data_IF_379693559668
#
_entry.id   IF_379693559668
#
_cell.length_a   1.000
_cell.length_b   1.000
_cell.length_c   1.000
_cell.angle_alpha   90.00
_cell.angle_beta   90.00
_cell.angle_gamma   90.00
#
_symmetry.space_group_name_H-M   'P 1'
#
loop_
_entity.id
_entity.type
_entity.pdbx_description
1 polymer ?
#
# COMPACT_ATOMS: atom_id res chain seq x y z
N UNK A 1 -11.43 -10.80 -20.97
CA UNK A 1 -11.03 -9.51 -20.11
C UNK A 1 -9.71 -8.73 -20.60
N UNK A 2 -9.65 -7.75 -20.56
CA UNK A 2 -8.80 -6.44 -21.15
C UNK A 2 -7.40 -6.80 -20.90
N UNK A 3 -7.00 -7.18 -19.33
CA UNK A 3 -5.68 -7.91 -18.45
C UNK A 3 -4.68 -6.53 -18.75
N UNK A 4 -5.58 -5.13 -18.51
CA UNK A 4 -4.40 -3.99 -18.05
C UNK A 4 -3.76 -4.00 -16.83
N UNK A 5 -2.37 -3.83 -17.16
CA UNK A 5 -2.09 -3.52 -15.81
C UNK A 5 -2.27 -2.32 -15.21
N UNK A 6 -2.48 -2.23 -13.79
CA UNK A 6 -3.36 -1.69 -12.88
C UNK A 6 -2.16 -0.81 -11.97
N UNK A 7 -2.62 0.01 -11.86
CA UNK A 7 -2.18 1.33 -10.59
C UNK A 7 -2.82 1.44 -9.80
N UNK A 8 -2.49 1.68 -8.30
CA UNK A 8 -3.36 2.51 -7.77
C UNK A 8 -2.74 3.74 -6.21
N UNK A 9 -2.66 4.26 -6.09
CA UNK A 9 -2.95 5.82 -6.11
C UNK A 9 -3.41 6.25 -5.15
N UNK A 10 -2.64 6.83 -3.85
CA UNK A 10 -3.37 7.33 -2.68
C UNK A 10 -2.44 7.65 -1.47
N UNK A 11 -2.79 7.97 0.04
CA UNK A 11 -2.27 8.21 1.03
C UNK A 11 -1.95 6.96 1.80
N UNK A 12 -1.43 7.04 2.51
CA UNK A 12 -0.89 5.37 3.41
C UNK A 12 -2.09 5.56 4.22
N UNK A 13 -2.18 4.29 4.11
CA UNK A 13 -3.31 3.24 5.18
C UNK A 13 -4.67 3.58 4.63
N UNK A 14 -5.16 4.50 3.38
CA UNK A 14 -6.49 4.54 2.78
C UNK A 14 -6.91 3.27 2.15
N UNK A 15 -6.42 1.82 2.35
CA UNK A 15 -6.99 0.85 1.72
C UNK A 15 -6.60 0.01 0.99
N UNK A 16 -5.16 0.65 -0.11
CA UNK A 16 -4.85 0.08 -1.38
C UNK A 16 -4.89 -1.42 -1.35
N UNK A 17 -3.75 -1.82 -0.20
CA UNK A 17 -3.34 -3.56 0.19
C UNK A 17 -4.67 -4.16 0.16
N UNK A 18 -5.62 -3.95 0.90
CA UNK A 18 -6.50 -4.23 1.28
C UNK A 18 -7.44 -4.69 0.33
N UNK A 19 -7.79 -3.45 -0.76
CA UNK A 19 -8.45 -3.74 -1.71
C UNK A 19 -8.20 -4.70 -3.03
N UNK A 20 -6.57 -4.67 -2.82
CA UNK A 20 -6.28 -5.69 -3.82
C UNK A 20 -6.40 -6.93 -3.46
N UNK A 21 -6.32 -7.37 -1.97
CA UNK A 21 -6.53 -8.62 -1.38
C UNK A 21 -8.44 -8.92 -1.77
N UNK A 22 -9.03 -7.72 -1.75
CA UNK A 22 -10.47 -8.19 -1.66
C UNK A 22 -10.63 -8.46 -2.91
N UNK A 23 -9.65 -7.75 -3.88
CA UNK A 23 -9.88 -8.04 -5.37
C UNK A 23 -10.02 -9.79 -5.92
N UNK A 24 -8.00 -10.03 -5.45
CA UNK A 24 -7.99 -11.35 -5.40
C UNK A 24 -9.02 -12.26 -5.16
N UNK A 25 -9.46 -12.34 -3.87
CA UNK A 25 -10.52 -13.31 -3.15
C UNK A 25 -11.58 -13.27 -4.17
N UNK A 26 -12.36 -11.93 -4.76
CA UNK A 26 -13.36 -11.78 -5.43
C UNK A 26 -13.41 -12.79 -7.04
N UNK A 27 -12.02 -12.59 -7.26
CA UNK A 27 -11.65 -12.66 -8.44
C UNK A 27 -11.32 -14.37 -8.90
N UNK A 28 -11.45 -15.04 -7.44
CA UNK A 28 -10.81 -16.30 -7.20
C UNK A 28 -9.39 -16.65 -7.95
N UNK A 29 -8.60 -15.78 -7.22
CA UNK A 29 -7.04 -15.69 -8.23
C UNK A 29 -5.80 -15.83 -6.57
N UNK A 30 -4.59 -16.22 -6.53
CA UNK A 30 -3.70 -16.25 -6.21
C UNK A 30 -3.09 -14.95 -6.22
N UNK A 31 -2.74 -14.86 -5.01
CA UNK A 31 -2.12 -13.25 -4.41
C UNK A 31 -0.66 -12.86 -4.52
N UNK A 32 0.28 -13.21 -4.99
CA UNK A 32 1.60 -12.92 -4.73
C UNK A 32 2.20 -11.43 -4.30
N UNK A 33 2.14 -10.88 -2.98
CA UNK A 33 2.31 -9.65 -2.99
C UNK A 33 3.82 -9.60 -2.55
N UNK A 34 3.99 -7.97 -2.91
CA UNK A 34 6.14 -7.88 -2.67
C UNK A 34 5.83 -6.87 -2.56
N UNK A 35 7.04 -6.38 -1.39
CA UNK A 35 6.87 -4.91 -0.35
C UNK A 35 8.15 -4.79 -1.45
N UNK A 36 7.83 -3.69 -1.93
CA UNK A 36 9.46 -3.09 -2.32
C UNK A 36 10.33 -2.20 -1.42
N UNK A 37 11.68 -2.04 -1.41
CA UNK A 37 12.15 -1.31 -0.79
C UNK A 37 13.69 -1.51 -1.90
N UNK A 38 14.63 -0.56 -1.22
CA UNK A 38 15.62 0.25 -1.57
C UNK A 38 16.80 -0.88 -2.20
N UNK A 39 16.55 -2.28 -1.55
CA UNK A 39 17.74 -3.38 -1.28
C UNK A 39 17.36 -3.79 -2.31
N UNK A 40 15.99 -3.90 -2.89
CA UNK A 40 15.55 -4.96 -3.68
C UNK A 40 15.98 -4.87 -5.39
N UNK A 41 16.65 -6.04 -5.37
CA UNK A 41 17.25 -6.09 -7.39
C UNK A 41 16.05 -6.84 -7.78
N UNK A 42 16.30 -6.71 -9.45
CA UNK A 42 15.48 -7.15 -10.46
C UNK A 42 15.41 -8.92 -10.07
N UNK A 43 16.73 -9.37 -9.65
CA UNK A 43 17.06 -10.97 -9.68
C UNK A 43 16.37 -11.47 -8.31
N UNK A 44 15.99 -10.26 -6.99
CA UNK A 44 14.80 -10.94 -5.93
C UNK A 44 13.66 -10.85 -6.65
N UNK A 45 13.03 -10.00 -7.70
CA UNK A 45 11.44 -10.08 -8.38
C UNK A 45 11.61 -11.29 -9.19
N UNK A 46 12.55 -12.05 -10.14
CA UNK A 46 12.50 -12.69 -11.06
C UNK A 46 12.91 -14.18 -10.55
N UNK A 47 13.97 -14.23 -9.81
CA UNK A 47 14.07 -15.55 -9.57
C UNK A 47 15.92 -15.33 -9.54
N UNK A 48 16.57 -16.53 -8.71
CA UNK A 48 18.27 -16.42 -9.36
C UNK A 48 18.34 -18.37 -8.87
N UNK A 49 20.04 -18.10 -9.14
CA UNK A 49 20.17 -19.93 -8.92
C UNK A 49 21.16 -19.53 -7.17
N UNK A 50 20.52 -20.59 -6.55
CA UNK A 50 20.82 -21.12 -5.32
C UNK A 50 21.81 -22.14 -5.31
N UNK A 51 22.61 -22.34 -4.04
CA UNK A 51 23.59 -23.38 -4.40
C UNK A 51 23.09 -24.45 -3.30
N UNK A 52 22.53 -25.30 -3.63
CA UNK A 52 21.89 -26.68 -2.41
C UNK A 52 23.28 -27.84 -2.51
N UNK A 53 23.06 -28.79 -1.80
CA UNK A 53 24.04 -30.34 -1.39
C UNK A 53 24.32 -31.18 -2.60
N UNK A 54 23.05 -31.04 -3.57
CA UNK A 54 23.30 -31.67 -4.97
C UNK A 54 23.60 -30.96 -6.13
N UNK A 55 23.82 -29.62 -6.09
CA UNK A 55 24.20 -28.55 -6.80
C UNK A 55 23.59 -27.23 -7.41
N UNK A 56 23.73 -26.49 -8.21
CA UNK A 56 22.62 -25.33 -8.46
C UNK A 56 21.77 -25.81 -8.66
N UNK A 57 20.63 -24.84 -8.16
CA UNK A 57 19.26 -25.05 -8.43
C UNK A 57 18.75 -23.49 -8.84
N UNK A 58 17.78 -23.44 -9.87
CA UNK A 58 16.79 -22.39 -10.40
C UNK A 58 16.03 -22.01 -9.33
N UNK A 59 15.96 -20.37 -8.67
CA UNK A 59 14.72 -20.52 -7.97
C UNK A 59 13.87 -19.32 -8.50
N UNK A 60 12.50 -19.49 -9.05
CA UNK A 60 11.92 -18.82 -9.13
C UNK A 60 11.58 -17.29 -8.54
N UNK A 61 11.99 -16.37 -8.82
CA UNK A 61 10.65 -15.23 -7.87
C UNK A 61 9.66 -14.72 -7.96
N UNK A 62 8.81 -14.08 -6.55
CA UNK A 62 7.27 -13.43 -7.00
C UNK A 62 6.86 -13.24 -8.35
N UNK A 63 7.42 -12.66 -9.12
CA UNK A 63 7.12 -11.93 -10.43
C UNK A 63 7.08 -13.01 -11.30
N UNK A 64 8.15 -13.71 -11.12
CA UNK A 64 8.30 -14.82 -12.09
C UNK A 64 7.28 -16.22 -12.00
N UNK A 65 6.90 -16.65 -10.84
CA UNK A 65 5.96 -17.12 -10.11
C UNK A 65 4.48 -17.11 -10.42
N UNK A 66 4.48 -15.47 -9.89
CA UNK A 66 2.92 -15.13 -10.71
C UNK A 66 3.40 -15.54 -12.21
N UNK A 67 3.71 -14.94 -12.85
CA UNK A 67 3.53 -14.99 -14.35
C UNK A 67 3.65 -16.50 -14.72
N UNK A 68 3.85 -17.35 -14.17
CA UNK A 68 3.84 -18.53 -15.03
C UNK A 68 2.52 -19.35 -14.25
N UNK A 69 1.85 -18.78 -13.38
CA UNK A 69 0.56 -20.07 -12.67
C UNK A 69 -0.24 -18.92 -12.33
N UNK A 70 -0.49 -17.95 -13.38
CA UNK A 70 -1.56 -16.88 -13.40
C UNK A 70 -1.90 -15.96 -12.27
N UNK A 71 -1.22 -15.95 -11.41
CA UNK A 71 -1.36 -15.00 -10.21
C UNK A 71 -1.90 -13.50 -10.12
N UNK A 72 -2.37 -12.82 -9.40
CA UNK A 72 -1.96 -11.43 -9.28
C UNK A 72 -0.71 -11.46 -8.75
N UNK A 73 0.21 -10.46 -9.16
CA UNK A 73 1.59 -9.88 -8.68
C UNK A 73 1.09 -8.36 -8.08
N UNK A 74 1.32 -8.44 -6.93
CA UNK A 74 1.31 -6.34 -6.47
C UNK A 74 2.48 -6.19 -5.55
N UNK A 75 3.05 -5.28 -6.25
CA UNK A 75 4.16 -4.49 -6.05
C UNK A 75 3.79 -3.54 -5.28
N UNK A 76 4.23 -3.78 -3.75
CA UNK A 76 3.37 -2.54 -2.88
C UNK A 76 4.51 -1.99 -2.92
N UNK A 77 4.44 -0.10 -2.57
CA UNK A 77 4.96 0.82 -2.92
C UNK A 77 6.59 0.50 -3.74
N UNK A 78 6.25 0.60 -4.93
CA UNK A 78 7.07 -0.17 -5.99
C UNK A 78 7.84 0.99 -6.54
N UNK A 79 7.60 2.25 -6.04
CA UNK A 79 8.47 3.69 -5.84
C UNK A 79 9.96 3.22 -4.93
N UNK A 80 10.13 2.40 -3.99
CA UNK A 80 10.65 2.48 -3.04
C UNK A 80 12.51 1.03 -3.65
N UNK A 81 11.42 0.74 -4.51
CA UNK A 81 12.43 -0.03 -5.47
C UNK A 81 13.06 0.82 -5.90
N UNK A 82 14.57 0.30 -6.66
CA UNK A 82 15.41 0.61 -7.37
C UNK A 82 15.11 0.66 -9.03
N UNK A 83 15.42 1.88 -10.08
CA UNK A 83 14.59 2.20 -10.59
C UNK A 83 14.98 0.76 -12.29
N UNK A 84 15.91 0.35 -11.95
CA UNK A 84 16.59 -0.90 -12.56
C UNK A 84 15.68 -2.21 -12.32
N UNK A 85 15.26 -1.92 -10.77
CA UNK A 85 14.12 -3.18 -10.78
C UNK A 85 12.92 -3.00 -11.24
N UNK A 86 12.47 -1.52 -11.14
CA UNK A 86 11.26 -1.43 -11.72
C UNK A 86 10.63 -1.27 -12.97
N UNK A 87 12.25 -1.62 -14.05
CA UNK A 87 11.84 -1.69 -15.33
C UNK A 87 11.84 -3.02 -16.29
N UNK A 88 11.87 -4.44 -15.02
CA UNK A 88 11.82 -5.80 -14.82
C UNK A 88 10.10 -6.18 -15.53
N UNK A 89 9.47 -5.10 -15.00
CA UNK A 89 8.15 -5.29 -15.49
C UNK A 89 7.44 -5.03 -16.73
N UNK A 90 8.13 -4.22 -17.41
CA UNK A 90 8.08 -3.64 -18.56
C UNK A 90 7.58 -4.83 -19.79
N UNK A 91 8.05 -5.69 -19.78
CA UNK A 91 7.89 -6.84 -20.76
C UNK A 91 6.56 -7.43 -20.55
N UNK A 92 6.15 -7.39 -19.49
CA UNK A 92 5.09 -7.48 -18.63
C UNK A 92 3.45 -7.05 -18.96
N UNK A 93 3.62 -5.65 -19.59
CA UNK A 93 2.77 -4.68 -19.73
C UNK A 93 2.57 -4.30 -20.91
N UNK A 94 3.71 -5.05 -22.28
CA UNK A 94 3.32 -5.06 -23.41
C UNK A 94 2.33 -6.26 -24.07
N UNK A 95 2.13 -6.02 -25.44
CA UNK A 95 0.92 -7.05 -25.46
C UNK A 95 1.43 -8.28 -26.12
N UNK A 96 3.02 -8.59 -25.97
CA UNK A 96 3.43 -10.20 -25.80
C UNK A 96 3.77 -10.26 -24.19
N UNK A 97 3.29 -9.82 -23.61
CA UNK A 97 3.42 -10.62 -22.01
C UNK A 97 4.42 -11.50 -21.68
N UNK A 98 5.32 -11.40 -21.88
CA UNK A 98 7.03 -11.95 -21.99
C UNK A 98 7.87 -11.41 -20.75
N UNK A 99 8.22 -12.58 -19.89
CA UNK A 99 9.36 -12.26 -18.56
C UNK A 99 10.81 -13.17 -18.91
N UNK A 100 11.46 -12.09 -19.83
CA UNK A 100 12.80 -12.80 -19.89
C UNK A 100 13.81 -12.83 -18.43
N UNK A 101 14.03 -14.09 -18.49
CA UNK A 101 15.38 -15.14 -17.49
C UNK A 101 16.89 -15.26 -18.17
N UNK A 102 16.92 -14.08 -18.40
CA UNK A 102 18.33 -13.79 -18.97
C UNK A 102 19.38 -14.87 -18.50
N UNK A 103 19.70 -15.31 -17.07
CA UNK A 103 20.64 -16.15 -16.33
C UNK A 103 20.19 -17.13 -16.54
N UNK A 104 18.76 -17.24 -17.13
CA UNK A 104 18.48 -19.11 -16.83
C UNK A 104 18.31 -18.98 -18.83
N UNK A 105 18.67 -18.33 -19.42
CA UNK A 105 17.97 -18.35 -20.85
C UNK A 105 17.17 -18.64 -20.90
N UNK A 106 16.07 -18.23 -20.56
CA UNK A 106 14.35 -18.67 -20.87
C UNK A 106 13.49 -18.08 -20.75
N UNK A 107 12.38 -17.88 -21.74
CA UNK A 107 12.15 -16.66 -21.86
C UNK A 107 10.19 -17.09 -21.50
N UNK A 108 9.85 -16.73 -20.60
CA UNK A 108 8.35 -16.72 -20.09
C UNK A 108 7.65 -15.87 -20.37
N UNK A 109 6.46 -16.94 -21.17
CA UNK A 109 5.57 -16.13 -21.55
C UNK A 109 4.60 -16.59 -20.36
N UNK A 110 3.81 -15.02 -20.15
CA UNK A 110 2.80 -14.66 -18.60
C UNK A 110 1.29 -15.77 -19.33
N UNK A 111 1.25 -16.54 -18.15
CA UNK A 111 0.07 -17.07 -18.24
C UNK A 111 -1.07 -16.01 -18.50
N UNK A 112 -2.10 -16.56 -19.66
CA UNK A 112 -3.24 -15.84 -19.57
C UNK A 112 -3.99 -14.86 -18.36
N UNK A 113 -3.55 -15.35 -17.63
CA UNK A 113 -4.53 -15.18 -16.11
C UNK A 113 -3.85 -14.03 -15.27
N UNK A 114 -2.63 -13.90 -15.55
CA UNK A 114 -1.67 -13.12 -14.95
C UNK A 114 -2.31 -11.59 -14.94
N UNK A 115 -1.93 -10.90 -14.13
CA UNK A 115 -2.15 -9.49 -13.55
C UNK A 115 -1.12 -9.10 -12.87
N UNK A 116 -0.88 -7.76 -13.39
CA UNK A 116 0.45 -6.86 -12.49
C UNK A 116 -0.58 -6.26 -11.64
N UNK A 117 -0.21 -5.54 -10.47
CA UNK A 117 -0.69 -4.24 -10.00
C UNK A 117 0.32 -3.86 -9.19
N UNK A 118 0.37 -2.60 -9.35
CA UNK A 118 1.31 -1.67 -8.28
C UNK A 118 0.74 -0.73 -7.51
N UNK A 119 1.07 -0.12 -6.39
CA UNK A 119 0.68 0.75 -5.35
C UNK A 119 2.18 1.62 -5.55
N UNK A 120 1.60 3.17 -5.00
CA UNK A 120 2.71 4.10 -4.28
C UNK A 120 1.94 5.06 -3.81
N UNK A 121 2.42 6.02 -3.14
CA UNK A 121 1.73 7.52 -2.27
C UNK A 121 2.47 8.38 -2.75
N UNK A 122 1.70 8.95 -3.90
CA UNK A 122 1.90 10.24 -4.79
C UNK A 122 2.83 11.46 -3.08
N UNK A 123 3.77 12.39 -3.63
CA UNK A 123 3.98 13.50 -2.93
C UNK A 123 4.62 12.54 -1.42
N UNK A 124 4.63 11.71 -1.34
CA UNK A 124 5.75 11.11 0.00
C UNK A 124 6.60 11.02 0.18
N UNK A 125 7.36 10.79 -1.43
CA UNK A 125 8.54 10.76 -1.71
C UNK A 125 9.12 12.05 -2.32
N UNK A 126 10.56 12.48 -2.16
CA UNK A 126 11.24 13.21 -2.79
C UNK A 126 10.96 13.23 -4.12
N UNK A 127 10.74 14.42 -5.10
CA UNK A 127 10.90 14.45 -6.47
C UNK A 127 12.02 13.58 -7.31
N UNK A 128 12.96 13.09 -6.66
CA UNK A 128 13.71 11.90 -7.00
C UNK A 128 13.70 10.62 -7.46
N UNK A 129 12.43 10.40 -6.39
CA UNK A 129 12.06 8.58 -6.40
C UNK A 129 10.28 8.39 -7.17
N UNK A 130 10.14 9.53 -8.10
CA UNK A 130 8.87 8.95 -8.38
C UNK A 130 8.93 8.32 -9.85
N UNK A 131 7.88 7.76 -10.19
CA UNK A 131 7.92 6.50 -11.41
C UNK A 131 7.77 7.63 -12.45
N UNK A 132 8.51 6.95 -13.45
CA UNK A 132 9.19 7.39 -15.07
C UNK A 132 7.83 7.70 -15.84
N UNK A 133 7.66 8.78 -16.59
CA UNK A 133 6.51 8.89 -17.59
C UNK A 133 6.25 7.13 -18.09
N UNK A 134 7.17 6.93 -18.85
CA UNK A 134 7.26 5.40 -19.21
C UNK A 134 6.93 4.44 -18.88
N UNK A 135 6.72 4.22 -17.36
CA UNK A 135 6.16 3.15 -16.84
C UNK A 135 4.84 3.77 -15.85
N UNK A 136 4.56 4.82 -15.93
CA UNK A 136 3.27 5.40 -15.76
C UNK A 136 2.08 5.26 -16.98
N UNK A 137 2.75 5.15 -18.30
CA UNK A 137 1.52 5.13 -19.36
C UNK A 137 1.40 3.77 -19.66
N UNK A 138 1.61 2.95 -18.81
CA UNK A 138 2.16 1.36 -19.00
C UNK A 138 0.45 0.89 -18.45
N UNK A 139 0.39 1.79 -17.20
CA UNK A 139 -0.84 1.26 -16.50
C UNK A 139 -2.06 1.90 -16.34
N UNK A 140 -3.50 0.82 -16.48
CA UNK A 140 -4.45 1.95 -15.96
C UNK A 140 -4.51 2.69 -14.72
N UNK A 141 -4.77 3.44 -13.83
CA UNK A 141 -4.81 3.92 -12.63
C UNK A 141 -6.14 4.13 -11.86
N UNK A 142 -6.15 3.98 -10.61
CA UNK A 142 -7.13 4.19 -9.86
C UNK A 142 -6.52 4.67 -8.73
N UNK A 143 -7.20 6.08 -8.19
CA UNK A 143 -7.10 7.23 -7.37
C UNK A 143 -7.82 6.94 -6.20
N UNK A 144 -7.03 6.28 -4.47
CA UNK A 144 -7.52 6.54 -3.44
C UNK A 144 -7.09 7.85 -2.84
N UNK A 145 -8.22 8.17 -1.76
CA UNK A 145 -8.33 8.72 -1.04
C UNK A 145 -8.79 8.46 0.42
N UNK A 146 -9.10 8.99 1.44
CA UNK A 146 -9.64 9.07 2.71
C UNK A 146 -10.70 8.48 2.55
N UNK A 147 -11.57 7.82 2.62
CA UNK A 147 -13.02 7.40 3.02
C UNK A 147 -13.83 9.08 2.73
N UNK A 148 -15.02 8.89 2.71
CA UNK A 148 -16.45 9.89 3.57
C UNK A 148 -16.30 9.19 4.63
N UNK A 149 -16.68 10.94 5.39
CA UNK A 149 -17.06 10.40 6.72
C UNK A 149 -18.12 9.12 7.20
N UNK A 150 -19.10 9.42 6.49
CA UNK A 150 -20.04 8.18 6.48
C UNK A 150 -19.27 6.47 6.43
N UNK A 151 -18.40 6.38 5.54
CA UNK A 151 -18.16 5.36 5.20
C UNK A 151 -17.13 4.66 6.26
N UNK A 152 -16.02 6.04 6.17
CA UNK A 152 -14.91 5.80 7.30
C UNK A 152 -15.34 5.20 8.83
N UNK A 153 -16.58 5.96 9.08
CA UNK A 153 -17.13 5.87 10.56
C UNK A 153 -17.56 4.57 10.61
N UNK A 154 -18.03 3.57 9.66
CA UNK A 154 -18.30 2.26 9.58
C UNK A 154 -17.41 1.49 9.18
N UNK A 155 -16.25 2.08 8.52
CA UNK A 155 -15.27 1.31 8.52
C UNK A 155 -14.36 1.00 9.79
N UNK A 156 -14.11 2.19 10.26
CA UNK A 156 -13.39 2.61 11.92
C UNK A 156 -14.09 1.44 12.84
N UNK A 157 -15.52 2.21 12.95
CA UNK A 157 -16.64 1.01 13.40
C UNK A 157 -16.43 -0.60 13.61
N UNK A 158 -16.27 -1.19 12.38
CA UNK A 158 -16.04 -2.68 11.95
C UNK A 158 -15.56 -2.72 12.58
N UNK A 159 -14.24 -2.84 11.97
CA UNK A 159 -12.67 -3.14 12.26
C UNK A 159 -12.11 -2.84 13.64
N UNK A 160 -12.44 -2.06 14.17
CA UNK A 160 -11.59 -1.65 15.62
C UNK A 160 -13.12 -2.42 16.76
N UNK A 161 -14.26 -2.31 16.61
CA UNK A 161 -15.28 -2.79 17.48
C UNK A 161 -16.15 -1.96 18.52
N UNK A 162 -15.46 -0.26 18.23
CA UNK A 162 -16.53 0.50 18.71
C UNK A 162 -17.13 0.73 18.04
N UNK A 163 -18.45 1.43 19.44
CA UNK A 163 -20.02 2.02 18.80
C UNK A 163 -19.61 3.17 17.44
N UNK A 164 -20.27 3.25 16.88
CA UNK A 164 -20.62 4.58 16.22
C UNK A 164 -20.24 6.06 16.59
N UNK A 165 -20.78 6.24 17.69
CA UNK A 165 -20.52 7.44 18.34
C UNK A 165 -18.98 8.06 18.59
N UNK A 166 -18.46 6.71 19.14
CA UNK A 166 -17.14 6.64 19.42
C UNK A 166 -16.24 6.65 18.23
N UNK A 167 -16.59 6.16 16.73
CA UNK A 167 -16.10 6.35 15.54
C UNK A 167 -16.27 7.38 14.74
N UNK A 168 -17.24 7.87 14.86
CA UNK A 168 -17.80 9.25 14.80
C UNK A 168 -17.09 10.58 15.52
N UNK A 169 -16.19 10.50 16.73
CA UNK A 169 -15.52 11.21 17.14
C UNK A 169 -13.88 11.08 16.73
N UNK A 170 -13.83 10.02 16.38
CA UNK A 170 -12.34 9.42 15.84
C UNK A 170 -12.23 10.46 14.40
N UNK A 171 -13.19 9.62 13.40
CA UNK A 171 -12.99 10.52 12.15
C UNK A 171 -12.86 11.88 12.31
N UNK A 172 -14.03 12.64 13.15
CA UNK A 172 -13.86 14.04 12.96
C UNK A 172 -12.68 14.89 13.52
N UNK A 173 -12.18 14.50 14.44
CA UNK A 173 -10.27 14.26 14.92
C UNK A 173 -9.62 13.86 13.61
N UNK A 174 -9.56 12.99 12.77
CA UNK A 174 -8.79 13.03 11.60
C UNK A 174 -9.14 14.26 10.32
N UNK A 175 -10.21 14.38 10.71
CA UNK A 175 -10.85 15.08 9.53
C UNK A 175 -10.39 16.62 9.60
N UNK A 176 -9.99 17.07 10.77
CA UNK A 176 -9.81 17.93 11.34
C UNK A 176 -8.13 18.25 10.99
N UNK A 177 -7.34 17.13 11.60
CA UNK A 177 -5.77 16.39 10.82
C UNK A 177 -5.59 16.84 9.88
N UNK A 178 -6.58 16.35 9.12
CA UNK A 178 -6.03 16.37 7.29
C UNK A 178 -6.18 17.90 6.83
N UNK A 179 -7.02 18.74 7.07
CA UNK A 179 -6.72 20.09 6.76
C UNK A 179 -5.97 20.72 6.99
N UNK A 180 -5.00 20.08 8.63
CA UNK A 180 -3.52 20.99 8.43
C UNK A 180 -2.57 20.23 7.62
N UNK A 181 -2.73 19.28 6.88
CA UNK A 181 -1.51 18.73 5.81
C UNK A 181 -1.63 20.28 4.76
N UNK A 182 -0.08 20.48 5.25
CA UNK A 182 0.61 21.82 4.31
C UNK A 182 0.51 22.85 4.94
N UNK A 183 0.29 22.31 6.21
CA UNK A 183 0.47 23.79 7.40
C UNK A 183 0.55 23.28 8.82
N UNK A 184 1.84 22.91 8.55
CA UNK A 184 2.64 21.94 9.57
C UNK A 184 2.26 20.75 9.94
N UNK A 185 1.59 19.96 9.00
CA UNK A 185 1.30 18.61 8.70
C UNK A 185 2.07 17.63 7.26
N UNK A 186 3.02 16.82 7.08
CA UNK A 186 3.47 16.37 6.02
C UNK A 186 2.32 16.13 5.44
N UNK A 187 1.50 15.13 6.41
CA UNK A 187 0.85 14.08 5.98
C UNK A 187 -1.00 14.28 7.17
N UNK A 188 -2.00 13.76 6.36
CA UNK A 188 -3.14 13.90 7.57
C UNK A 188 -3.22 12.59 8.51
N UNK A 189 -3.87 12.03 9.31
CA UNK A 189 -3.97 11.08 9.68
C UNK A 189 -5.14 10.27 9.48
N UNK A 190 -4.58 9.29 9.11
CA UNK A 190 -4.98 7.96 8.06
C UNK A 190 -5.80 7.41 8.74
N UNK A 191 -6.17 6.53 7.89
CA UNK A 191 -7.88 5.45 8.56
C UNK A 191 -7.36 4.35 9.17
N UNK A 192 -5.93 3.77 9.09
CA UNK A 192 -5.23 2.83 10.03
C UNK A 192 -4.60 2.97 11.66
N UNK A 193 -4.74 4.65 11.76
CA UNK A 193 -4.79 5.08 12.53
C UNK A 193 -5.73 5.21 13.86
N UNK A 194 -6.96 5.30 13.18
CA UNK A 194 -8.18 5.29 13.62
C UNK A 194 -8.74 4.38 14.02
N UNK A 195 -8.50 2.49 13.32
CA UNK A 195 -9.08 1.47 13.21
C UNK A 195 -7.51 1.28 14.46
N UNK A 196 -6.52 1.81 14.68
CA UNK A 196 -5.62 1.48 16.36
C UNK A 196 -6.39 2.39 17.16
N UNK A 197 -6.93 3.54 17.49
CA UNK A 197 -7.12 4.32 18.34
C UNK A 197 -7.70 3.66 18.63
N UNK A 198 -9.13 2.80 17.74
CA UNK A 198 -10.82 2.23 18.38
C UNK A 198 -10.19 1.03 19.13
N UNK A 199 -9.74 0.34 18.62
CA UNK A 199 -8.78 -0.84 18.96
C UNK A 199 -8.51 -0.44 20.35
N UNK A 200 -7.61 0.28 20.89
CA UNK A 200 -6.84 0.25 22.23
C UNK A 200 -8.19 1.04 23.19
N UNK A 201 -9.47 2.19 22.62
CA UNK A 201 -10.50 2.45 23.45
C UNK A 201 -11.54 0.87 23.59
N UNK A 202 -11.60 0.33 22.67
CA UNK A 202 -12.47 -0.83 23.16
C UNK A 202 -11.94 -2.06 23.70
N UNK A 203 -10.56 -2.22 23.80
CA UNK A 203 -9.86 -2.52 25.12
C UNK A 203 -9.89 -2.15 26.73
N UNK A 204 -10.32 -0.68 26.57
CA UNK A 204 -10.46 -0.03 27.67
C UNK A 204 -9.27 1.09 28.18
N UNK A 205 -8.81 1.25 26.74
CA UNK A 205 -8.21 2.14 26.85
C UNK A 205 -8.53 3.81 26.79
N UNK A 206 -8.59 4.75 27.77
CA UNK A 206 -8.73 5.83 28.25
C UNK A 206 -8.85 6.42 26.35
N UNK A 207 -9.94 7.34 26.10
CA UNK A 207 -9.69 7.99 24.65
C UNK A 207 -9.11 8.37 24.52
N UNK A 208 -8.42 9.87 25.39
CA UNK A 208 -7.57 10.60 25.01
C UNK A 208 -6.17 10.07 24.63
N UNK A 209 -6.05 9.17 25.84
CA UNK A 209 -4.28 8.24 25.42
C UNK A 209 -4.42 7.59 24.11
N UNK A 210 -5.52 6.88 24.00
CA UNK A 210 -5.54 5.79 22.87
C UNK A 210 -4.98 6.95 21.59
N UNK A 211 -5.96 8.00 21.78
CA UNK A 211 -5.71 9.37 20.76
C UNK A 211 -4.16 9.35 20.63
N UNK A 212 -3.99 9.95 21.91
CA UNK A 212 -2.70 10.36 21.99
C UNK A 212 -1.54 9.82 21.62
N UNK A 213 -1.54 8.12 21.93
CA UNK A 213 -0.25 7.15 21.20
C UNK A 213 -0.50 6.97 19.69
N UNK A 214 -1.61 7.03 19.26
CA UNK A 214 -2.03 6.45 17.86
C UNK A 214 -1.94 7.64 16.69
N UNK A 215 -2.71 8.86 16.90
CA UNK A 215 -3.42 9.96 16.01
C UNK A 215 -2.65 10.80 16.44
N UNK A 216 -1.39 11.10 17.20
CA UNK A 216 -0.73 12.45 17.63
C UNK A 216 0.69 12.30 17.62
N UNK A 217 0.68 11.26 18.81
CA UNK A 217 2.16 11.21 18.98
C UNK A 217 3.08 10.81 17.45
N UNK A 218 2.65 9.44 16.68
CA UNK A 218 3.23 9.50 15.69
C UNK A 218 3.50 10.27 14.55
N UNK A 219 2.79 11.67 14.37
CA UNK A 219 2.11 12.15 13.29
C UNK A 219 3.00 13.15 13.09
N UNK A 220 3.72 13.95 14.23
CA UNK A 220 4.55 15.12 13.98
C UNK A 220 5.35 14.94 15.28
N UNK A 221 6.81 15.33 15.89
CA UNK A 221 7.51 15.65 16.42
C UNK A 221 7.27 17.17 16.88
N UNK A 222 6.73 18.28 15.92
CA UNK A 222 6.33 19.76 16.34
C UNK A 222 5.49 20.02 17.71
N UNK A 223 5.89 20.59 18.66
CA UNK A 223 5.02 20.80 19.89
C UNK A 223 3.87 21.57 19.57
N UNK A 224 4.17 22.54 18.57
CA UNK A 224 3.20 23.64 18.73
C UNK A 224 1.75 22.57 17.90
N UNK A 225 2.38 22.05 17.01
CA UNK A 225 0.86 20.37 16.22
C UNK A 225 0.46 19.54 16.99
N UNK A 226 1.91 19.44 18.14
CA UNK A 226 0.97 18.27 19.01
C UNK A 226 -0.28 19.01 19.78
N UNK A 227 0.35 20.43 20.09
CA UNK A 227 -0.80 20.76 21.27
C UNK A 227 -2.42 21.05 20.54
N UNK A 228 -2.41 21.34 19.19
CA UNK A 228 -3.08 21.87 18.37
C UNK A 228 -3.85 20.57 17.85
N UNK A 229 -2.88 18.92 17.77
CA UNK A 229 -3.94 18.19 17.28
C UNK A 229 -4.45 17.35 18.93
N UNK A 230 -4.11 17.88 20.05
CA UNK A 230 -4.73 17.12 21.05
C UNK A 230 -5.36 18.03 21.60
N UNK A 231 -5.92 19.48 21.30
CA UNK A 231 -6.84 20.28 21.31
C UNK A 231 -7.82 19.77 20.82
N UNK A 232 -8.12 19.26 19.62
CA UNK A 232 -8.79 18.75 18.53
C UNK A 232 -9.48 17.19 19.48
N UNK A 233 -8.50 16.63 20.10
CA UNK A 233 -8.77 15.25 20.47
C UNK A 233 -9.68 15.55 22.44
N UNK A 234 -9.35 16.66 22.92
CA UNK A 234 -10.05 17.16 24.10
C UNK A 234 -11.54 17.62 23.73
N UNK A 235 -11.40 18.25 22.41
CA UNK A 235 -13.05 18.81 21.81
C UNK A 235 -13.85 17.75 21.55
N UNK A 236 -13.63 16.74 21.59
CA UNK A 236 -14.68 15.67 21.35
C UNK A 236 -14.07 14.13 22.51
N UNK A 237 -13.44 14.20 23.29
CA UNK A 237 -13.17 13.21 24.43
C UNK A 237 -13.04 13.85 25.64
N UNK A 238 -12.94 15.18 26.26
CA UNK A 238 -12.80 16.18 27.54
C UNK A 238 -14.07 15.84 28.25
#
# INVERSE_FOLDING_TARGET
TARMPMMLKGPTGCGKSRFVEYMAWKLNRPLITVACNEDMTASDLVGRFLLDKDGTKWQDGPLATAARIGAICYLDEVVEARQDTTVVIHPLTDHRRTLPIDKKGELIKAHPDFQLVISYNPGYQSLMKDLKQSTKQRFGALDFDYPTENIEVEIVSKESGVDKKTAEKLVQIAHRARNLKGHGLDEGISTRLLVYAGQLISKGVEPQAACMMTMVTPLTDDPDMRDTLDAAVQTFFG
#
